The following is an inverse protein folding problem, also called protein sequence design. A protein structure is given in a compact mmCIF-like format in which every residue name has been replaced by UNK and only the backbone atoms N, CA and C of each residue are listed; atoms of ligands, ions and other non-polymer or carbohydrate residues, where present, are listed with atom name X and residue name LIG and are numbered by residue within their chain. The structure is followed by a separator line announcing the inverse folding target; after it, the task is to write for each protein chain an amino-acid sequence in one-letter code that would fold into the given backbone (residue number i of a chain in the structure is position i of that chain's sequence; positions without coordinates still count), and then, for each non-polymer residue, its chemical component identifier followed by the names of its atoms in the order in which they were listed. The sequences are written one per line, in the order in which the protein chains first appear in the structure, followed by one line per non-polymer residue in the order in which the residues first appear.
data_IF_970533683166
#
_entry.id   IF_970533683166
#
_cell.length_a   1.000
_cell.length_b   1.000
_cell.length_c   1.000
_cell.angle_alpha   90.00
_cell.angle_beta   90.00
_cell.angle_gamma   90.00
#
_symmetry.space_group_name_H-M   'P 1'
#
loop_
_entity.id
_entity.type
_entity.pdbx_description
1 polymer ?
#
# COMPACT_ATOMS: atom_id res chain seq x y z
N UNK A 1 -49.13 -37.00 9.88
CA UNK A 1 -48.89 -38.20 9.53
C UNK A 1 -50.76 -38.65 10.11
N UNK A 2 -50.75 -39.66 9.21
CA UNK A 2 -52.19 -40.33 9.42
C UNK A 2 -52.72 -41.12 10.44
N UNK A 3 -51.78 -41.56 11.18
CA UNK A 3 -52.21 -42.56 12.69
C UNK A 3 -50.81 -42.33 13.75
N UNK A 4 -51.32 -42.22 15.06
CA UNK A 4 -50.62 -42.18 16.18
C UNK A 4 -50.43 -42.91 16.77
N UNK A 5 -49.52 -42.90 17.57
CA UNK A 5 -49.13 -44.42 18.83
C UNK A 5 -50.21 -45.04 19.20
N UNK A 6 -50.87 -43.75 19.78
CA UNK A 6 -52.61 -43.96 20.11
C UNK A 6 -53.30 -44.71 19.60
N UNK A 7 -53.21 -44.35 18.05
CA UNK A 7 -54.83 -44.75 17.39
C UNK A 7 -54.21 -45.87 16.99
N UNK A 8 -52.70 -46.60 17.08
CA UNK A 8 -52.09 -48.07 16.46
C UNK A 8 -52.86 -48.72 18.08
N UNK A 9 -52.93 -48.91 19.24
CA UNK A 9 -53.18 -48.79 20.42
C UNK A 9 -54.70 -49.25 20.66
N UNK A 10 -55.25 -48.03 20.04
CA UNK A 10 -56.43 -48.55 19.90
C UNK A 10 -57.39 -48.82 19.05
N UNK A 11 -56.83 -49.29 17.99
CA UNK A 11 -57.34 -49.92 16.79
C UNK A 11 -57.98 -51.07 17.48
N UNK A 12 -58.98 -51.48 16.60
CA UNK A 12 -60.13 -52.55 17.26
C UNK A 12 -60.37 -53.54 15.65
N UNK A 13 -60.07 -54.12 15.40
CA UNK A 13 -60.48 -55.51 14.37
C UNK A 13 -61.92 -56.20 14.45
N UNK A 14 -62.50 -56.36 13.19
CA UNK A 14 -63.72 -57.29 12.96
C UNK A 14 -63.28 -59.02 13.65
N UNK A 15 -63.83 -59.46 14.10
CA UNK A 15 -63.37 -60.93 14.49
C UNK A 15 -63.98 -61.88 13.80
N UNK A 16 -64.04 -63.18 13.25
CA UNK A 16 -64.35 -63.82 12.59
C UNK A 16 -64.24 -65.43 13.03
N UNK A 17 -65.44 -65.77 13.39
CA UNK A 17 -65.77 -66.67 13.99
C UNK A 17 -65.70 -68.67 14.03
N UNK A 18 -64.64 -68.44 12.37
CA UNK A 18 -64.01 -69.66 12.09
C UNK A 18 -62.84 -69.88 11.58
N UNK A 19 -62.09 -68.56 11.25
CA UNK A 19 -60.38 -68.83 11.16
C UNK A 19 -59.79 -67.03 11.55
N UNK A 20 -59.66 -67.19 12.53
CA UNK A 20 -59.11 -65.61 12.49
C UNK A 20 -57.92 -65.85 13.83
N UNK A 21 -57.07 -64.12 13.63
CA UNK A 21 -55.78 -64.12 14.83
C UNK A 21 -56.40 -64.29 16.11
N UNK A 22 -55.40 -65.19 16.85
CA UNK A 22 -55.63 -64.90 18.42
C UNK A 22 -55.51 -63.13 19.01
N UNK A 23 -56.36 -62.59 19.32
CA UNK A 23 -56.69 -61.25 20.20
C UNK A 23 -55.88 -60.97 21.06
N UNK A 24 -55.30 -61.64 21.90
CA UNK A 24 -54.62 -61.38 22.45
C UNK A 24 -52.92 -61.11 21.85
N UNK A 25 -52.20 -61.89 20.99
CA UNK A 25 -51.52 -61.97 20.24
C UNK A 25 -51.11 -60.79 19.52
N UNK A 26 -52.64 -60.60 19.18
CA UNK A 26 -52.72 -58.85 18.16
C UNK A 26 -52.52 -57.60 18.72
N UNK A 27 -52.98 -57.83 19.85
CA UNK A 27 -53.35 -56.84 21.49
C UNK A 27 -51.63 -56.81 21.47
N UNK A 28 -50.58 -57.61 22.00
CA UNK A 28 -49.52 -57.45 22.19
C UNK A 28 -48.01 -56.93 21.12
N UNK A 29 -48.96 -57.28 19.91
CA UNK A 29 -48.29 -56.64 18.81
C UNK A 29 -48.23 -55.61 18.63
N UNK A 30 -49.61 -55.44 18.64
CA UNK A 30 -50.30 -53.96 18.34
C UNK A 30 -49.90 -52.52 19.83
N UNK A 31 -49.30 -52.84 20.76
CA UNK A 31 -48.38 -52.20 22.13
C UNK A 31 -47.15 -52.41 21.61
N UNK A 32 -46.35 -53.42 21.38
CA UNK A 32 -44.77 -53.05 20.30
C UNK A 32 -44.68 -52.38 19.28
N UNK A 33 -45.90 -52.30 18.58
CA UNK A 33 -45.52 -51.55 16.83
C UNK A 33 -45.94 -49.98 17.53
N UNK A 34 -47.03 -49.93 18.49
CA UNK A 34 -47.30 -48.46 18.82
C UNK A 34 -45.94 -48.04 19.43
N UNK A 35 -45.22 -49.00 20.97
CA UNK A 35 -44.00 -48.43 21.12
C UNK A 35 -42.99 -47.61 20.29
N UNK A 36 -42.72 -49.22 19.41
CA UNK A 36 -41.75 -48.74 18.29
C UNK A 36 -41.54 -47.57 17.45
N UNK A 37 -42.82 -47.17 17.33
CA UNK A 37 -43.28 -46.43 16.66
C UNK A 37 -43.02 -45.07 17.21
N UNK A 38 -43.78 -44.93 18.68
CA UNK A 38 -43.28 -43.48 19.82
C UNK A 38 -41.61 -43.54 19.49
N UNK A 39 -41.13 -44.57 19.77
CA UNK A 39 -39.57 -44.09 19.50
C UNK A 39 -38.86 -43.69 18.16
N UNK A 40 -39.32 -44.20 16.91
CA UNK A 40 -39.22 -43.51 15.72
C UNK A 40 -39.35 -42.32 15.72
N UNK A 41 -40.74 -41.82 16.11
CA UNK A 41 -41.39 -39.99 16.07
C UNK A 41 -40.49 -39.41 17.27
N UNK A 42 -39.82 -39.89 18.12
CA UNK A 42 -39.33 -38.95 19.26
C UNK A 42 -38.06 -38.54 18.60
N UNK A 43 -37.03 -39.91 18.05
CA UNK A 43 -35.89 -39.79 17.27
C UNK A 43 -36.03 -39.00 15.46
N UNK A 44 -37.38 -38.97 15.37
CA UNK A 44 -37.64 -37.84 14.15
C UNK A 44 -37.07 -36.68 14.30
N UNK A 45 -37.89 -36.49 15.44
CA UNK A 45 -38.34 -34.97 16.07
C UNK A 45 -36.92 -34.65 16.21
N UNK A 46 -36.19 -35.32 17.09
CA UNK A 46 -34.42 -35.06 17.49
C UNK A 46 -33.97 -34.66 16.12
N UNK A 47 -33.82 -35.78 15.47
CA UNK A 47 -33.16 -35.36 14.06
C UNK A 47 -33.54 -34.18 13.42
N UNK A 48 -34.92 -33.94 13.08
CA UNK A 48 -35.24 -32.69 12.56
C UNK A 48 -34.79 -31.67 12.97
N UNK A 49 -34.59 -31.09 14.46
CA UNK A 49 -34.33 -29.78 15.26
C UNK A 49 -32.41 -29.96 15.33
N UNK A 50 -31.80 -30.93 15.29
CA UNK A 50 -30.75 -31.11 14.46
C UNK A 50 -30.29 -30.28 13.52
N UNK A 51 -30.74 -31.64 12.45
CA UNK A 51 -30.58 -30.57 11.08
C UNK A 51 -30.90 -29.03 10.98
N UNK A 52 -31.95 -28.42 11.50
CA UNK A 52 -32.72 -27.52 11.56
C UNK A 52 -31.19 -26.17 11.91
N UNK A 53 -30.86 -27.15 12.78
CA UNK A 53 -29.24 -26.35 13.74
C UNK A 53 -28.21 -26.45 12.91
N UNK A 54 -28.11 -27.71 12.09
CA UNK A 54 -26.66 -27.97 11.29
C UNK A 54 -27.14 -27.14 10.07
N UNK A 55 -28.38 -26.91 9.66
CA UNK A 55 -28.34 -26.22 8.22
C UNK A 55 -28.17 -24.35 8.73
N UNK A 56 -28.60 -24.12 9.82
CA UNK A 56 -28.57 -23.07 10.41
C UNK A 56 -27.00 -22.20 10.27
N UNK A 57 -26.23 -23.23 10.80
CA UNK A 57 -24.85 -22.94 11.14
C UNK A 57 -23.82 -23.33 9.77
N UNK A 58 -24.33 -24.10 9.06
CA UNK A 58 -23.91 -24.25 7.60
C UNK A 58 -23.83 -22.21 6.61
N UNK A 59 -25.10 -22.44 6.67
CA UNK A 59 -25.58 -20.70 6.54
C UNK A 59 -25.06 -19.71 6.56
N UNK A 60 -24.64 -20.01 8.30
CA UNK A 60 -23.61 -18.80 8.85
C UNK A 60 -22.21 -18.91 8.59
N UNK A 61 -21.48 -20.16 8.49
CA UNK A 61 -20.52 -20.61 7.96
C UNK A 61 -20.18 -20.21 6.84
N UNK A 62 -20.96 -20.31 5.43
CA UNK A 62 -21.21 -19.74 3.98
C UNK A 62 -21.37 -18.14 4.07
N UNK A 63 -22.45 -17.41 5.11
CA UNK A 63 -21.99 -15.68 4.79
C UNK A 63 -20.92 -15.06 4.89
N UNK A 64 -20.34 -15.97 6.54
CA UNK A 64 -18.33 -15.73 6.80
C UNK A 64 -17.57 -15.98 5.71
N UNK A 65 -17.73 -17.08 5.30
CA UNK A 65 -16.58 -17.29 3.71
C UNK A 65 -17.07 -16.18 2.80
N UNK A 66 -18.24 -15.70 2.56
CA UNK A 66 -18.10 -14.89 1.35
C UNK A 66 -17.95 -13.45 2.18
N UNK A 67 -18.21 -13.12 3.26
CA UNK A 67 -17.79 -11.88 3.68
C UNK A 67 -16.25 -12.00 4.08
N UNK A 68 -15.34 -13.16 3.64
CA UNK A 68 -13.94 -12.98 4.10
C UNK A 68 -13.49 -13.02 2.88
N UNK A 69 -14.09 -13.89 1.66
CA UNK A 69 -13.30 -13.44 0.50
C UNK A 69 -13.94 -12.12 -0.09
N UNK A 70 -14.71 -11.38 -0.20
CA UNK A 70 -15.17 -9.97 -0.69
C UNK A 70 -13.95 -9.20 0.24
N UNK A 71 -13.72 -9.05 1.47
CA UNK A 71 -12.69 -8.82 2.23
C UNK A 71 -11.07 -8.78 1.41
N UNK A 72 -10.61 -9.96 1.84
CA UNK A 72 -9.73 -10.42 0.93
C UNK A 72 -9.43 -10.01 -0.18
N UNK A 73 -10.17 -9.63 -1.28
CA UNK A 73 -10.38 -9.14 -2.70
C UNK A 73 -10.07 -8.15 -2.94
N UNK A 74 -10.85 -7.21 -1.65
CA UNK A 74 -10.82 -5.25 -1.54
C UNK A 74 -9.21 -5.36 -1.08
N UNK A 75 -9.12 -6.20 -0.03
CA UNK A 75 -7.42 -5.60 0.67
C UNK A 75 -6.53 -6.14 -0.64
N UNK A 76 -6.83 -6.84 -1.11
CA UNK A 76 -5.44 -7.34 -2.80
C UNK A 76 -5.73 -5.79 -3.45
N UNK A 77 -6.54 -5.29 -3.72
CA UNK A 77 -6.78 -4.64 -4.78
C UNK A 77 -6.42 -3.53 -4.15
N UNK A 78 -6.62 -2.72 -2.62
CA UNK A 78 -6.00 -2.14 -2.38
C UNK A 78 -4.54 -1.85 -2.28
N UNK A 79 -4.15 -2.93 -1.96
CA UNK A 79 -2.50 -3.14 -1.22
C UNK A 79 -1.60 -3.07 -3.18
N UNK A 80 -2.94 -3.32 -4.45
CA UNK A 80 -1.60 -3.06 -5.45
C UNK A 80 -1.93 -1.59 -6.09
N UNK A 81 -3.18 -1.05 -5.61
CA UNK A 81 -3.58 0.81 -5.63
C UNK A 81 -2.19 1.11 -4.45
N UNK A 82 -2.21 1.12 -3.64
CA UNK A 82 -1.00 1.63 -2.54
C UNK A 82 0.28 1.64 -3.23
N UNK A 83 0.71 0.26 -3.81
CA UNK A 83 2.24 -0.02 -4.86
C UNK A 83 2.51 1.20 -5.76
N UNK A 84 1.45 0.78 -6.89
CA UNK A 84 1.02 1.76 -8.21
C UNK A 84 0.76 3.37 -7.36
N UNK A 85 0.36 3.47 -6.41
CA UNK A 85 0.82 5.22 -6.14
C UNK A 85 2.03 5.73 -5.51
N UNK A 86 2.38 4.16 -4.51
CA UNK A 86 4.01 4.82 -4.08
C UNK A 86 4.93 4.72 -5.20
N UNK A 87 4.82 3.74 -6.66
CA UNK A 87 5.70 3.62 -7.87
C UNK A 87 5.50 5.68 -8.46
N UNK A 88 4.62 5.81 -8.67
CA UNK A 88 4.40 6.99 -8.82
C UNK A 88 4.94 8.08 -8.65
N UNK A 89 4.56 8.75 -7.06
CA UNK A 89 5.05 9.38 -6.06
C UNK A 89 6.65 9.29 -5.99
N UNK A 90 7.21 7.73 -5.71
CA UNK A 90 8.67 8.16 -6.03
C UNK A 90 9.54 8.16 -7.24
N UNK A 91 8.50 8.02 -8.30
CA UNK A 91 9.25 8.33 -9.90
C UNK A 91 8.98 9.95 -9.72
N UNK A 92 8.08 10.78 -8.95
CA UNK A 92 7.85 12.04 -9.33
C UNK A 92 8.86 12.61 -8.91
N UNK A 93 9.10 11.95 -7.10
CA UNK A 93 10.65 12.53 -6.26
C UNK A 93 11.78 12.18 -6.95
N UNK A 94 11.67 11.28 -7.53
CA UNK A 94 13.09 11.38 -8.64
C UNK A 94 13.00 12.12 -9.66
N UNK A 95 12.65 12.59 -10.54
CA UNK A 95 12.59 13.76 -11.57
C UNK A 95 12.32 15.30 -10.97
N UNK A 96 11.64 15.04 -9.57
CA UNK A 96 12.04 16.63 -9.11
C UNK A 96 13.70 16.78 -8.41
N UNK A 97 13.93 15.48 -7.53
CA UNK A 97 15.43 15.57 -7.63
C UNK A 97 16.29 15.92 -8.38
N UNK A 98 16.27 15.59 -9.78
CA UNK A 98 16.79 15.27 -11.00
C UNK A 98 17.09 16.95 -10.84
N UNK A 99 15.58 17.93 -11.30
CA UNK A 99 15.28 18.71 -11.88
C UNK A 99 16.05 19.88 -11.08
N UNK A 100 15.94 20.04 -10.01
CA UNK A 100 16.77 20.71 -8.86
C UNK A 100 18.26 20.56 -8.92
N UNK A 101 18.74 19.23 -9.27
CA UNK A 101 19.97 19.12 -9.20
C UNK A 101 20.56 19.88 -10.65
N UNK A 102 20.03 19.83 -11.76
CA UNK A 102 20.40 20.32 -12.85
C UNK A 102 20.04 21.99 -12.59
N UNK A 103 19.54 22.52 -12.00
CA UNK A 103 19.01 23.85 -11.95
C UNK A 103 20.61 24.15 -10.82
N UNK A 104 20.67 23.48 -9.69
CA UNK A 104 21.99 24.08 -8.70
C UNK A 104 23.13 23.71 -9.60
N UNK A 105 23.16 22.90 -10.57
CA UNK A 105 24.45 22.62 -11.35
C UNK A 105 24.78 24.00 -12.83
N UNK A 106 23.81 24.26 -13.23
CA UNK A 106 23.96 25.60 -13.97
C UNK A 106 23.61 26.80 -13.33
N UNK A 107 23.68 27.01 -11.68
CA UNK A 107 23.27 28.09 -11.26
C UNK A 107 24.85 28.30 -10.91
N UNK A 108 25.98 27.05 -10.16
CA UNK A 108 26.98 26.91 -9.97
C UNK A 108 27.66 27.47 -11.35
N UNK A 109 27.86 26.67 -12.25
CA UNK A 109 28.68 27.35 -13.70
C UNK A 109 28.75 28.78 -13.99
N UNK A 110 27.19 29.71 -14.09
CA UNK A 110 26.94 30.47 -14.49
C UNK A 110 27.89 31.55 -12.99
N UNK A 111 27.80 30.88 -11.74
CA UNK A 111 28.97 31.73 -11.06
C UNK A 111 30.48 31.97 -10.69
N UNK A 112 30.89 29.95 -11.41
CA UNK A 112 32.08 29.66 -11.68
C UNK A 112 32.44 31.11 -13.23
N UNK A 113 31.81 31.22 -13.88
CA UNK A 113 31.72 31.97 -14.94
C UNK A 113 31.82 33.49 -14.81
N UNK A 114 30.97 33.80 -13.69
CA UNK A 114 31.20 35.30 -13.50
C UNK A 114 32.69 35.58 -12.44
N UNK A 115 32.81 34.58 -11.57
CA UNK A 115 34.22 34.73 -11.15
C UNK A 115 35.51 34.54 -11.80
N UNK A 116 35.59 33.77 -12.59
CA UNK A 116 36.72 33.80 -13.46
C UNK A 116 36.53 35.04 -14.27
N UNK A 117 35.73 36.04 -15.17
CA UNK A 117 35.49 36.88 -15.50
C UNK A 117 36.12 37.98 -14.68
N UNK A 118 35.55 38.04 -13.43
CA UNK A 118 35.96 38.85 -12.59
C UNK A 118 37.64 38.83 -12.34
N UNK A 119 38.30 38.09 -12.05
CA UNK A 119 39.46 37.30 -11.95
C UNK A 119 39.99 38.11 -13.40
N UNK A 120 39.57 37.54 -14.17
CA UNK A 120 40.24 38.29 -15.60
C UNK A 120 40.29 39.51 -15.59
N UNK A 121 39.40 40.39 -15.52
CA UNK A 121 39.20 41.40 -15.08
C UNK A 121 40.22 42.50 -14.04
N UNK A 122 40.20 41.80 -13.20
CA UNK A 122 41.07 42.42 -11.87
C UNK A 122 42.35 42.59 -12.26
N UNK A 123 43.02 41.12 -12.78
CA UNK A 123 44.34 40.92 -13.83
C UNK A 123 44.74 41.97 -14.57
N UNK A 124 43.48 42.60 -15.18
CA UNK A 124 44.01 43.27 -16.64
C UNK A 124 43.80 44.71 -15.81
N UNK A 125 43.49 45.15 -15.30
CA UNK A 125 43.35 46.29 -14.07
C UNK A 125 44.89 46.43 -13.40
N UNK A 126 45.18 45.18 -12.90
CA UNK A 126 46.68 45.56 -12.00
C UNK A 126 47.95 45.45 -13.24
N UNK A 127 47.81 44.80 -14.41
CA UNK A 127 48.52 45.48 -15.25
C UNK A 127 48.90 46.34 -16.00
N UNK A 128 47.10 47.15 -16.27
CA UNK A 128 47.11 48.55 -16.39
C UNK A 128 47.99 49.60 -15.42
N UNK A 129 47.77 49.18 -14.00
CA UNK A 129 48.39 50.59 -12.99
C UNK A 129 49.59 49.99 -13.19
N UNK A 130 50.07 48.82 -13.10
CA UNK A 130 51.92 48.80 -13.04
C UNK A 130 52.16 49.17 -14.05
N UNK A 131 51.69 49.40 -15.63
CA UNK A 131 51.98 50.32 -16.70
C UNK A 131 51.82 51.34 -16.14
N UNK A 132 50.60 51.85 -15.74
CA UNK A 132 50.85 53.48 -15.36
C UNK A 132 51.56 54.14 -14.82
N UNK A 133 52.25 52.91 -13.52
CA UNK A 133 53.14 53.72 -12.64
C UNK A 133 54.26 53.24 -13.07
N UNK A 134 54.91 52.04 -14.11
CA UNK A 134 56.25 52.85 -14.68
C UNK A 134 56.39 54.13 -15.95
N UNK A 135 55.21 54.34 -16.32
CA UNK A 135 54.89 55.38 -17.35
C UNK A 135 55.42 56.47 -16.17
N UNK A 136 54.89 56.83 -15.34
CA UNK A 136 54.78 58.09 -14.46
C UNK A 136 56.44 57.93 -13.85
N UNK A 137 56.66 56.78 -13.04
CA UNK A 137 58.19 56.82 -12.51
C UNK A 137 59.21 57.12 -13.74
N UNK A 138 59.22 56.99 -14.75
CA UNK A 138 60.09 57.14 -16.34
C UNK A 138 59.62 58.45 -16.56
N UNK A 139 58.85 59.41 -16.50
CA UNK A 139 58.44 60.51 -16.45
C UNK A 139 59.25 61.51 -15.06
N UNK A 140 59.30 61.33 -14.57
CA UNK A 140 59.42 62.01 -13.11
C UNK A 140 61.44 61.56 -13.35
N UNK A 141 61.92 60.34 -13.95
CA UNK A 141 63.28 60.13 -13.94
C UNK A 141 63.74 60.98 -14.86
N UNK A 142 62.77 61.42 -15.89
CA UNK A 142 63.52 62.04 -17.09
C UNK A 142 63.43 63.58 -16.83
N UNK A 143 62.37 63.96 -15.89
CA UNK A 143 62.35 65.44 -15.01
C UNK A 143 63.33 65.57 -14.70
N UNK A 144 63.60 64.39 -13.50
CA UNK A 144 65.50 65.26 -12.64
C UNK A 144 66.76 64.70 -13.63
N UNK A 145 66.64 63.82 -14.76
CA UNK A 145 67.88 63.68 -15.74
C UNK A 145 68.18 64.95 -16.39
N UNK A 146 66.64 65.53 -16.95
CA UNK A 146 66.98 67.14 -17.30
C UNK A 146 67.08 68.30 -16.61
N UNK A 147 67.27 68.11 -15.70
CA UNK A 147 67.57 68.74 -14.26
C UNK A 147 68.65 68.98 -13.80
N UNK A 148 69.28 67.48 -13.53
CA UNK A 148 70.67 67.57 -13.02
C UNK A 148 71.71 67.03 -14.03
N UNK A 149 71.32 66.76 -15.22
CA UNK A 149 72.03 66.27 -16.72
C UNK A 149 73.30 67.45 -17.22
N UNK A 150 72.88 68.73 -16.75
CA UNK A 150 72.68 69.77 -17.26
C UNK A 150 74.70 70.12 -16.34
N UNK A 151 74.72 70.02 -15.08
CA UNK A 151 75.54 69.89 -14.25
C UNK A 151 76.85 69.15 -14.68
N UNK A 152 76.93 68.26 -14.93
CA UNK A 152 77.85 67.32 -15.42
C UNK A 152 78.42 68.00 -16.70
N UNK A 153 78.27 68.77 -17.57
CA UNK A 153 78.99 69.47 -18.62
C UNK A 153 79.50 70.31 -18.54
N UNK A 154 79.81 71.11 -17.13
CA UNK A 154 80.21 72.31 -16.88
C UNK A 154 81.54 72.30 -15.80
N UNK A 155 81.59 71.34 -15.04
CA UNK A 155 82.82 70.67 -14.35
C UNK A 155 84.12 70.49 -15.04
N UNK A 156 84.28 70.97 -16.06
CA UNK A 156 85.62 70.34 -17.34
C UNK A 156 85.88 71.84 -18.12
N UNK A 157 85.62 73.02 -17.67
CA UNK A 157 86.47 74.38 -17.87
C UNK A 157 87.17 75.27 -17.23
#
# INVERSE_FOLDING_TARGET
MRISPLDIRQQQFTVRMFRGFDTHEVDAFLDDVAEDYEAVLKENAILKEQLATLEDRSRGLGERERALQDTLVTTQRLGEEMKAAARREAELHMREAELRGEKLLEEIRSEEAKIKGEIQSLRRTRRQLIEDLRSTLESYHRLMSAEFGDEAGDAKR
#
